data_IF_255617464813
#
_entry.id   IF_255617464813
#
_cell.length_a   1.000
_cell.length_b   1.000
_cell.length_c   1.000
_cell.angle_alpha   90.00
_cell.angle_beta   90.00
_cell.angle_gamma   90.00
#
_symmetry.space_group_name_H-M   'P 1'
#
loop_
_entity.id
_entity.type
_entity.pdbx_description
1 polymer ?
#
# COMPACT_ATOMS: atom_id res chain seq x y z
N UNK A 1 -0.52 53.56 9.19
CA UNK A 1 -0.85 51.96 9.30
C UNK A 1 0.23 51.50 7.79
N UNK A 2 1.24 50.99 8.05
CA UNK A 2 1.81 50.39 6.50
C UNK A 2 1.48 49.14 6.47
N UNK A 3 0.12 48.97 5.10
CA UNK A 3 0.27 47.69 4.83
C UNK A 3 1.03 46.85 3.69
N UNK A 4 2.13 46.12 4.65
CA UNK A 4 2.70 45.35 4.11
C UNK A 4 1.65 44.38 2.98
N UNK A 5 2.46 44.21 1.76
CA UNK A 5 1.86 43.85 0.59
C UNK A 5 2.43 42.08 0.70
N UNK A 6 1.04 41.63 1.14
CA UNK A 6 0.90 40.40 1.38
C UNK A 6 1.16 39.36 -0.03
N UNK A 7 2.67 38.83 -0.35
CA UNK A 7 3.01 38.77 -1.30
C UNK A 7 3.36 36.74 -1.28
N UNK A 8 2.07 36.22 -1.41
CA UNK A 8 1.40 34.96 -1.10
C UNK A 8 2.83 33.80 -1.81
N UNK A 9 3.66 33.18 -0.91
CA UNK A 9 4.99 32.24 -1.10
C UNK A 9 4.61 31.09 -1.50
N UNK A 10 5.31 30.80 -2.27
CA UNK A 10 5.44 29.29 -3.22
C UNK A 10 5.28 28.81 -2.79
N UNK A 11 4.30 27.67 -2.42
CA UNK A 11 3.82 26.35 -2.16
C UNK A 11 4.82 25.59 -1.80
N UNK A 12 6.41 25.46 -2.77
CA UNK A 12 7.85 24.53 -2.23
C UNK A 12 8.28 25.58 -1.64
N UNK A 13 8.61 26.55 -1.65
CA UNK A 13 9.39 27.88 -0.48
C UNK A 13 9.20 27.55 0.84
N UNK A 14 7.42 27.61 0.64
CA UNK A 14 7.14 27.19 2.41
C UNK A 14 7.19 25.89 3.03
N UNK A 15 7.57 25.08 2.00
CA UNK A 15 7.59 23.66 2.28
C UNK A 15 8.98 23.49 2.97
N UNK A 16 9.85 24.24 2.35
CA UNK A 16 11.30 24.25 1.94
C UNK A 16 11.62 24.61 3.87
N UNK A 17 10.58 25.58 3.90
CA UNK A 17 10.76 26.99 5.20
C UNK A 17 10.85 26.01 6.09
N UNK A 18 9.44 25.53 6.55
CA UNK A 18 8.95 24.87 7.48
C UNK A 18 9.88 23.10 7.00
N UNK A 19 10.47 22.63 6.69
CA UNK A 19 11.56 21.61 6.91
C UNK A 19 12.99 21.68 7.64
N UNK A 20 13.31 23.41 6.76
CA UNK A 20 14.29 23.77 7.43
C UNK A 20 14.09 24.28 9.49
N UNK A 21 12.95 24.80 9.78
CA UNK A 21 12.66 25.13 11.22
C UNK A 21 12.79 23.80 11.67
N UNK A 22 12.12 22.38 10.91
CA UNK A 22 12.16 21.17 11.51
C UNK A 22 13.73 20.74 11.83
N UNK A 23 14.18 20.89 10.15
CA UNK A 23 15.66 20.47 10.58
C UNK A 23 16.38 20.68 11.96
N UNK A 24 16.39 22.49 12.38
CA UNK A 24 17.12 23.25 13.05
C UNK A 24 16.39 22.90 14.75
N UNK A 25 15.27 22.85 14.65
CA UNK A 25 14.80 22.64 16.13
C UNK A 25 14.85 20.93 16.32
N UNK A 26 14.69 20.11 15.42
CA UNK A 26 15.20 18.40 16.15
C UNK A 26 16.40 18.08 16.02
N UNK A 27 17.58 19.34 16.08
CA UNK A 27 19.17 18.72 15.76
C UNK A 27 19.52 17.96 16.89
N UNK A 28 19.02 18.02 17.63
CA UNK A 28 19.67 17.25 19.00
C UNK A 28 18.32 16.27 19.98
N UNK A 29 17.56 16.04 19.12
CA UNK A 29 15.88 15.41 19.69
C UNK A 29 16.60 13.93 18.94
N UNK A 30 16.58 12.93 19.96
CA UNK A 30 16.68 11.79 20.15
C UNK A 30 15.88 10.60 20.69
N UNK A 31 14.62 11.05 20.65
CA UNK A 31 13.38 10.85 20.61
C UNK A 31 12.45 11.32 19.68
N UNK A 32 11.08 10.39 19.23
CA UNK A 32 10.15 11.18 18.37
C UNK A 32 9.12 12.67 18.92
N UNK A 33 8.73 13.07 17.90
CA UNK A 33 8.20 14.60 18.74
C UNK A 33 7.03 14.43 18.29
N UNK A 34 6.08 15.21 18.97
CA UNK A 34 4.73 15.58 18.77
C UNK A 34 4.59 16.84 17.44
N UNK A 35 4.43 16.10 16.13
CA UNK A 35 4.44 17.01 14.82
C UNK A 35 3.85 18.48 14.77
N UNK A 36 2.27 17.89 16.15
CA UNK A 36 1.66 19.02 15.78
C UNK A 36 2.07 20.51 16.85
N UNK A 37 3.06 20.04 17.71
CA UNK A 37 3.67 20.89 18.77
C UNK A 37 4.82 21.76 18.04
N UNK A 38 5.30 20.92 17.40
CA UNK A 38 6.46 21.85 16.20
C UNK A 38 5.59 22.52 14.82
N UNK A 39 4.28 21.93 14.47
CA UNK A 39 3.81 23.45 13.21
C UNK A 39 3.37 24.50 14.20
N UNK A 40 2.76 24.01 15.55
CA UNK A 40 2.04 25.23 16.12
C UNK A 40 3.28 25.93 16.64
N UNK A 41 4.43 25.74 16.49
CA UNK A 41 5.71 26.60 16.88
C UNK A 41 6.36 27.26 15.74
N UNK A 42 6.19 26.44 14.43
CA UNK A 42 5.92 27.34 13.27
C UNK A 42 5.16 28.20 13.08
N UNK A 43 4.03 28.10 12.99
CA UNK A 43 3.34 29.23 12.95
C UNK A 43 3.19 30.44 13.30
N UNK A 44 3.81 30.28 15.02
CA UNK A 44 3.90 31.20 15.93
C UNK A 44 5.03 31.92 15.91
N UNK A 45 6.46 31.76 14.89
CA UNK A 45 7.28 31.47 14.54
C UNK A 45 7.45 32.73 13.09
N UNK A 46 6.69 32.59 12.25
CA UNK A 46 6.52 33.07 11.29
C UNK A 46 5.52 33.27 10.56
N UNK A 47 4.08 33.78 11.36
CA UNK A 47 2.82 34.29 11.41
C UNK A 47 2.04 33.13 10.50
N UNK A 48 2.49 32.17 10.08
CA UNK A 48 1.86 31.34 9.17
C UNK A 48 0.60 31.01 9.49
N UNK A 49 -0.03 31.26 8.25
CA UNK A 49 -1.94 31.38 8.17
C UNK A 49 -2.47 29.89 8.00
N UNK A 50 -1.76 28.86 7.54
CA UNK A 50 -2.05 27.23 7.38
C UNK A 50 -2.19 27.02 8.75
N UNK A 51 -3.20 26.20 8.55
CA UNK A 51 -3.13 24.94 9.57
C UNK A 51 -2.55 23.93 10.56
N UNK A 52 -2.06 23.81 11.64
CA UNK A 52 -1.38 22.80 11.93
C UNK A 52 -1.43 21.22 11.59
N UNK A 53 -2.89 21.04 10.97
CA UNK A 53 -3.15 19.91 10.28
C UNK A 53 -2.69 19.90 9.25
N UNK A 54 -2.59 21.13 8.11
CA UNK A 54 -2.04 21.13 6.78
C UNK A 54 -0.36 21.11 6.65
N UNK A 55 0.15 21.89 7.42
CA UNK A 55 1.63 21.89 7.91
C UNK A 55 2.01 20.47 8.31
N UNK A 56 1.17 19.54 9.19
CA UNK A 56 1.32 18.05 9.55
C UNK A 56 1.60 17.16 8.18
N UNK A 57 0.41 17.67 7.44
CA UNK A 57 0.02 16.22 6.49
C UNK A 57 1.50 16.77 5.04
N UNK A 58 1.77 17.75 5.00
CA UNK A 58 2.75 18.22 3.88
C UNK A 58 4.16 17.73 4.24
N UNK A 59 4.00 17.61 5.43
CA UNK A 59 5.71 16.66 6.53
C UNK A 59 5.07 15.59 6.25
N UNK A 60 4.38 14.81 6.31
CA UNK A 60 4.10 13.28 5.81
C UNK A 60 4.15 12.84 4.95
N UNK A 61 4.00 13.89 4.04
CA UNK A 61 3.96 13.56 2.80
C UNK A 61 5.41 13.86 2.04
N UNK A 62 6.21 14.28 2.60
CA UNK A 62 7.67 14.37 1.79
C UNK A 62 8.24 13.05 1.73
N UNK A 63 9.10 13.15 0.35
CA UNK A 63 9.69 11.72 0.31
C UNK A 63 11.64 12.52 0.73
N UNK A 64 11.28 12.32 2.37
CA UNK A 64 12.79 12.63 2.97
C UNK A 64 14.14 11.35 2.29
N UNK A 65 14.21 10.47 1.82
CA UNK A 65 14.79 9.58 1.19
C UNK A 65 15.59 9.91 0.29
N UNK A 66 14.46 10.81 -0.53
CA UNK A 66 14.95 11.14 -2.28
C UNK A 66 15.61 12.49 -2.12
N UNK A 67 15.55 13.18 -0.90
CA UNK A 67 16.18 14.63 -0.71
C UNK A 67 17.85 14.73 -0.65
N UNK A 68 18.22 14.42 -2.24
CA UNK A 68 19.42 14.68 -2.34
C UNK A 68 21.03 16.07 -1.54
N UNK A 69 19.65 17.10 -1.19
CA UNK A 69 20.49 18.22 -0.33
C UNK A 69 20.54 17.43 0.98
N UNK A 70 20.12 16.74 1.74
CA UNK A 70 20.24 16.11 3.36
C UNK A 70 20.76 15.06 3.01
N UNK A 71 21.98 15.13 4.05
CA UNK A 71 22.70 13.83 4.43
C UNK A 71 21.98 12.96 5.37
N UNK A 72 22.72 11.74 5.00
CA UNK A 72 21.72 10.50 5.66
C UNK A 72 21.56 10.41 7.12
N UNK A 73 21.82 10.92 7.91
CA UNK A 73 22.10 11.36 9.31
C UNK A 73 20.72 12.52 9.45
N UNK A 74 20.46 12.80 8.40
CA UNK A 74 19.51 14.23 8.75
C UNK A 74 18.12 13.41 8.11
N UNK A 75 17.89 12.78 6.84
CA UNK A 75 17.27 11.72 6.66
C UNK A 75 16.70 11.22 7.75
N UNK A 76 17.64 10.28 8.23
CA UNK A 76 17.23 9.25 9.11
C UNK A 76 16.82 10.08 10.10
N UNK A 77 17.24 11.35 11.01
CA UNK A 77 16.57 11.86 12.42
C UNK A 77 15.78 12.10 11.88
N UNK A 78 15.18 12.72 10.87
CA UNK A 78 13.68 13.49 10.53
C UNK A 78 12.21 12.62 10.48
N UNK A 79 13.15 11.39 9.60
CA UNK A 79 12.00 10.23 9.64
C UNK A 79 11.72 9.72 10.75
N UNK A 80 12.76 9.46 12.01
CA UNK A 80 12.51 9.25 13.24
C UNK A 80 12.23 9.76 13.84
N UNK A 81 12.44 11.42 13.82
CA UNK A 81 11.52 12.13 14.59
C UNK A 81 10.30 12.44 14.59
N UNK A 82 9.66 12.12 13.48
CA UNK A 82 8.69 12.39 12.54
C UNK A 82 7.78 11.50 12.84
N UNK A 83 8.33 10.09 12.96
CA UNK A 83 7.45 9.10 13.16
C UNK A 83 6.91 8.41 11.83
N UNK A 84 7.69 8.92 11.14
CA UNK A 84 7.32 8.70 9.22
C UNK A 84 7.90 7.16 8.93
N UNK A 85 7.03 6.24 8.62
CA UNK A 85 7.70 5.16 7.71
C UNK A 85 8.09 5.11 6.65
N UNK A 86 9.43 4.26 6.91
CA UNK A 86 10.72 4.28 6.30
C UNK A 86 10.19 3.35 5.05
N UNK A 87 11.03 4.26 3.58
CA UNK A 87 10.74 3.56 3.12
C UNK A 87 11.42 2.30 2.12
N UNK A 88 10.86 1.28 1.72
CA UNK A 88 11.44 0.10 1.39
C UNK A 88 13.33 0.08 1.27
N UNK A 89 13.10 1.04 -0.20
CA UNK A 89 14.56 0.81 -0.42
C UNK A 89 15.52 1.47 -0.06
N UNK A 90 15.29 2.82 0.94
CA UNK A 90 16.01 3.04 1.82
C UNK A 90 16.33 3.16 2.95
N UNK A 91 15.54 1.73 3.48
CA UNK A 91 15.76 0.88 5.08
C UNK A 91 16.82 -0.26 4.10
N UNK A 92 16.63 -0.78 3.11
CA UNK A 92 17.54 -1.55 2.28
C UNK A 92 19.18 -1.26 2.49
N UNK A 93 19.19 -0.09 2.24
CA UNK A 93 20.83 0.73 1.94
C UNK A 93 20.79 1.15 3.46
N UNK A 94 20.42 1.77 3.88
CA UNK A 94 20.58 1.84 5.59
C UNK A 94 21.56 0.55 6.08
N UNK A 95 20.48 -0.59 6.21
CA UNK A 95 21.27 -1.74 6.49
C UNK A 95 22.37 -2.38 6.02
N UNK A 96 23.03 -1.60 5.37
CA UNK A 96 24.58 -2.29 4.79
C UNK A 96 25.71 -1.06 5.49
N UNK A 97 25.09 -0.13 5.92
CA UNK A 97 26.02 0.88 7.41
C UNK A 97 25.88 1.11 8.41
N UNK A 98 24.22 0.54 8.83
CA UNK A 98 23.67 1.04 10.42
C UNK A 98 23.08 -0.11 10.47
N UNK A 99 22.69 -0.22 12.10
CA UNK A 99 21.93 -1.08 12.23
C UNK A 99 20.90 -0.87 12.88
N UNK A 100 19.75 -1.40 12.00
CA UNK A 100 18.47 -0.38 11.91
C UNK A 100 17.01 -1.31 12.44
N UNK A 101 16.81 -1.11 13.79
CA UNK A 101 15.08 -1.27 13.60
C UNK A 101 13.69 -0.81 13.48
N UNK A 102 13.11 -1.65 13.12
CA UNK A 102 11.35 -1.02 13.00
C UNK A 102 10.43 -1.24 13.23
N UNK A 103 9.43 -0.52 13.92
CA UNK A 103 8.34 -1.47 14.33
C UNK A 103 7.45 -1.84 13.65
N UNK A 104 6.34 -2.28 13.76
CA UNK A 104 4.93 -2.91 13.01
C UNK A 104 4.03 -1.92 12.38
N UNK A 105 4.61 -0.50 12.08
CA UNK A 105 3.90 0.57 11.53
C UNK A 105 5.57 1.25 10.51
N UNK A 106 6.48 0.11 9.96
CA UNK A 106 7.52 0.83 9.48
C UNK A 106 8.26 1.67 9.88
N UNK A 107 8.16 2.82 11.40
CA UNK A 107 8.76 3.54 11.98
C UNK A 107 10.35 3.06 12.53
N UNK A 108 11.23 3.80 12.30
CA UNK A 108 13.09 3.60 13.07
C UNK A 108 12.61 3.16 14.39
N UNK A 109 13.04 2.13 15.08
CA UNK A 109 12.43 2.54 16.73
C UNK A 109 13.93 2.50 17.49
N UNK A 110 15.16 1.66 16.68
CA UNK A 110 16.09 2.09 16.87
C UNK A 110 16.95 2.10 15.84
N UNK A 111 18.32 2.73 15.72
CA UNK A 111 19.05 3.57 14.55
C UNK A 111 20.58 3.44 14.97
N UNK A 112 21.48 2.90 14.69
CA UNK A 112 22.95 3.15 15.07
C UNK A 112 24.01 2.55 13.91
N UNK A 113 24.75 4.03 13.90
CA UNK A 113 25.53 3.49 12.18
C UNK A 113 26.86 2.72 12.72
N UNK A 114 27.15 1.84 11.81
CA UNK A 114 28.47 0.79 11.99
C UNK A 114 29.86 1.85 12.16
N UNK A 115 30.73 1.65 13.11
CA UNK A 115 31.95 2.72 13.57
C UNK A 115 31.83 3.78 14.44
N UNK A 116 30.71 4.14 14.70
CA UNK A 116 29.89 5.44 15.29
C UNK A 116 29.72 6.33 14.60
N UNK A 117 28.85 7.07 15.28
CA UNK A 117 28.08 8.05 14.33
C UNK A 117 26.76 8.25 15.54
N UNK A 118 25.82 8.94 14.37
CA UNK A 118 24.19 9.09 14.31
C UNK A 118 23.40 7.34 15.09
N UNK A 119 23.46 8.09 16.63
CA UNK A 119 22.33 6.39 17.55
C UNK A 119 21.18 7.57 18.45
N UNK A 120 20.21 6.77 17.43
CA UNK A 120 18.62 7.25 18.25
C UNK A 120 17.53 5.63 18.26
N UNK A 121 17.28 6.32 19.55
CA UNK A 121 16.46 5.06 20.01
C UNK A 121 15.01 5.80 20.96
N UNK A 122 14.03 5.40 20.68
CA UNK A 122 12.78 5.52 20.92
C UNK A 122 11.37 5.21 21.09
N UNK A 123 10.66 5.49 21.66
CA UNK A 123 9.18 5.12 21.56
C UNK A 123 8.32 5.96 20.67
N UNK A 124 7.84 5.59 19.76
CA UNK A 124 6.88 6.59 19.06
C UNK A 124 5.49 6.57 19.13
N UNK A 125 4.62 7.51 19.82
CA UNK A 125 3.19 7.34 19.85
C UNK A 125 2.21 6.79 18.92
N UNK A 126 1.43 5.75 19.65
CA UNK A 126 0.84 4.89 19.99
C UNK A 126 0.09 5.24 18.38
N UNK A 127 -0.33 4.61 17.32
CA UNK A 127 -1.43 4.38 16.44
C UNK A 127 -2.47 3.74 16.57
N UNK A 128 -4.08 4.42 16.51
CA UNK A 128 -5.07 4.28 16.75
C UNK A 128 -5.28 2.87 16.56
N UNK A 129 -5.63 2.15 16.77
CA UNK A 129 -6.05 0.03 17.08
C UNK A 129 -7.17 0.17 15.87
N UNK A 130 -7.94 1.36 16.03
CA UNK A 130 -9.27 1.01 15.08
C UNK A 130 -8.76 1.08 13.63
N UNK A 131 -8.00 2.18 13.38
CA UNK A 131 -7.41 2.42 12.04
C UNK A 131 -6.53 1.14 11.42
N UNK A 132 -5.30 0.44 12.87
CA UNK A 132 -4.71 -0.71 12.02
C UNK A 132 -6.09 -2.14 11.71
N UNK A 133 -6.66 -1.83 12.64
CA UNK A 133 -7.57 -3.28 12.63
C UNK A 133 -8.56 -3.35 10.73
N UNK A 134 -9.08 -2.25 10.46
CA UNK A 134 -9.43 -1.77 9.45
C UNK A 134 -7.92 -2.06 8.16
N UNK A 135 -7.29 -1.59 8.33
CA UNK A 135 -6.26 -1.80 7.38
C UNK A 135 -5.89 -3.35 7.08
N UNK A 136 -5.33 -4.43 8.38
CA UNK A 136 -5.54 -5.77 8.14
C UNK A 136 -6.70 -6.35 7.78
N UNK A 137 -7.88 -6.07 7.96
CA UNK A 137 -8.76 -6.66 7.32
C UNK A 137 -8.97 -6.64 5.69
N UNK A 138 -8.67 -5.01 5.43
CA UNK A 138 -8.57 -4.74 3.86
C UNK A 138 -7.14 -5.59 3.53
N UNK A 139 -5.95 -5.54 3.96
CA UNK A 139 -5.41 -6.71 3.30
C UNK A 139 -5.38 -8.11 3.19
N UNK A 140 -5.73 -8.45 4.02
CA UNK A 140 -6.27 -10.15 4.17
C UNK A 140 -7.36 -10.27 3.30
N UNK A 141 -7.96 -9.39 2.64
CA UNK A 141 -9.17 -9.16 1.76
C UNK A 141 -8.51 -8.93 0.56
N UNK A 142 -7.43 -8.44 0.22
CA UNK A 142 -6.84 -8.27 -1.60
C UNK A 142 -6.13 -9.54 -1.07
N UNK A 143 -5.48 -10.43 -0.06
CA UNK A 143 -4.63 -11.46 -0.48
C UNK A 143 -5.92 -12.25 -0.79
N UNK A 144 -6.89 -12.76 -0.20
CA UNK A 144 -8.00 -13.32 -0.87
C UNK A 144 -8.49 -12.99 -2.07
N UNK A 145 -8.31 -12.22 -2.60
CA UNK A 145 -8.64 -11.54 -4.24
C UNK A 145 -7.54 -12.47 -5.03
N UNK A 146 -6.01 -12.56 -4.33
CA UNK A 146 -5.38 -13.30 -5.20
C UNK A 146 -5.68 -14.46 -5.75
N UNK A 147 -6.10 -14.79 -4.81
CA UNK A 147 -6.63 -16.86 -5.16
C UNK A 147 -7.72 -16.65 -6.29
N UNK A 148 -8.40 -15.71 -6.96
CA UNK A 148 -9.49 -15.77 -8.01
C UNK A 148 -9.49 -14.59 -8.91
N UNK A 149 -8.46 -14.22 -8.84
CA UNK A 149 -8.23 -12.98 -9.68
C UNK A 149 -6.96 -12.61 -10.24
N UNK A 150 -6.21 -12.63 -11.56
CA UNK A 150 -5.50 -13.02 -11.97
C UNK A 150 -4.97 -11.37 -12.83
N UNK A 151 -6.03 -10.72 -12.52
CA UNK A 151 -5.73 -9.37 -13.65
C UNK A 151 -5.64 -7.58 -12.63
N UNK A 152 -4.90 -7.03 -13.30
CA UNK A 152 -5.02 -5.64 -12.82
C UNK A 152 -6.45 -5.04 -12.29
N UNK A 153 -7.15 -5.27 -10.66
CA UNK A 153 -8.40 -4.79 -10.38
C UNK A 153 -8.35 -3.10 -10.68
N UNK A 154 -9.54 -2.30 -10.86
CA UNK A 154 -9.83 -0.61 -10.68
C UNK A 154 -9.96 -0.73 -9.01
N UNK A 155 -9.25 0.24 -8.35
CA UNK A 155 -9.71 0.57 -6.72
C UNK A 155 -11.43 0.27 -7.07
N UNK A 156 -12.29 1.19 -7.36
CA UNK A 156 -13.74 1.40 -7.28
C UNK A 156 -13.82 -0.27 -7.32
N UNK A 157 -14.09 -0.50 -8.11
CA UNK A 157 -14.34 -2.31 -8.09
C UNK A 157 -14.16 -2.96 -6.81
N UNK A 158 -12.91 -3.01 -6.23
CA UNK A 158 -12.66 -3.51 -5.39
C UNK A 158 -12.94 -3.26 -3.76
N UNK A 159 -13.17 -1.87 -3.84
CA UNK A 159 -14.14 -1.02 -2.87
C UNK A 159 -15.08 -1.56 -2.56
N UNK A 160 -15.93 -2.03 -3.35
CA UNK A 160 -17.38 -2.34 -4.18
C UNK A 160 -17.51 -3.96 -3.44
N UNK A 161 -16.55 -5.09 -4.03
CA UNK A 161 -16.80 -5.67 -3.42
C UNK A 161 -16.23 -6.03 -1.80
N UNK A 162 -15.15 -5.27 -1.39
CA UNK A 162 -14.45 -5.33 -0.18
C UNK A 162 -15.98 -5.20 1.05
N UNK A 163 -16.86 -3.80 0.58
CA UNK A 163 -17.58 -3.22 1.16
C UNK A 163 -19.21 -4.39 0.89
N UNK A 164 -19.55 -5.14 -0.24
CA UNK A 164 -19.96 -5.83 0.48
C UNK A 164 -20.03 -7.12 0.55
N UNK A 165 -19.00 -7.91 0.93
CA UNK A 165 -18.30 -8.81 1.82
C UNK A 165 -17.49 -8.88 3.31
N UNK A 166 -17.12 -7.62 3.48
CA UNK A 166 -17.31 -6.79 4.68
C UNK A 166 -17.98 -5.88 5.19
N UNK A 167 -18.48 -6.41 6.24
CA UNK A 167 -19.21 -5.94 7.27
C UNK A 167 -18.52 -4.38 7.46
N UNK A 168 -18.94 -3.34 6.62
CA UNK A 168 -17.78 -1.82 7.44
C UNK A 168 -18.54 -0.56 7.19
N UNK A 169 -18.79 0.16 8.39
CA UNK A 169 -19.73 1.32 8.05
C UNK A 169 -18.94 2.57 7.28
N UNK A 170 -17.99 2.00 7.01
CA UNK A 170 -17.32 3.40 6.24
C UNK A 170 -17.37 3.84 4.87
N UNK A 171 -17.59 5.00 4.54
CA UNK A 171 -17.73 5.52 3.53
C UNK A 171 -16.76 5.44 2.22
N UNK A 172 -17.38 4.85 0.94
CA UNK A 172 -16.23 4.38 -0.06
C UNK A 172 -15.09 5.03 -0.19
N UNK A 173 -15.38 6.51 -0.19
CA UNK A 173 -14.04 7.80 0.05
C UNK A 173 -13.01 7.53 1.16
N UNK A 174 -13.86 7.05 1.98
CA UNK A 174 -12.48 7.18 3.09
C UNK A 174 -11.83 5.52 2.61
N UNK A 175 -12.45 4.59 2.65
CA UNK A 175 -12.06 3.11 2.30
C UNK A 175 -11.31 3.14 0.76
N UNK A 176 -11.39 4.19 -0.33
CA UNK A 176 -10.79 4.24 -1.16
C UNK A 176 -9.14 5.29 -0.69
N UNK A 177 -9.16 5.84 -0.10
CA UNK A 177 -8.24 6.11 0.93
C UNK A 177 -7.23 5.61 1.37
N UNK A 178 -7.67 5.11 2.50
CA UNK A 178 -6.97 3.41 3.13
C UNK A 178 -6.80 2.53 2.33
N UNK A 179 -7.08 2.26 1.07
CA UNK A 179 -6.27 1.47 0.15
C UNK A 179 -5.69 1.59 -0.79
N UNK A 180 -5.26 3.08 -1.20
CA UNK A 180 -4.03 3.42 -1.28
C UNK A 180 -2.95 3.64 -0.37
N UNK A 181 -2.89 3.65 0.58
CA UNK A 181 -2.54 3.38 2.08
C UNK A 181 -2.11 2.07 2.19
N UNK A 182 -2.89 1.46 2.10
CA UNK A 182 -3.09 -0.59 2.08
C UNK A 182 -1.88 -1.11 1.05
N UNK A 183 -2.34 -0.58 -0.07
CA UNK A 183 -1.80 -1.17 -1.35
C UNK A 183 0.13 -1.01 -1.19
N UNK A 184 0.28 0.06 -0.63
CA UNK A 184 1.75 0.62 -0.66
C UNK A 184 2.71 -0.05 0.54
N UNK A 185 1.79 -0.25 1.23
CA UNK A 185 2.56 -1.41 2.44
C UNK A 185 2.30 -3.30 2.50
N UNK A 186 2.20 -3.37 1.55
CA UNK A 186 2.54 -4.62 1.01
C UNK A 186 3.83 -5.88 1.01
N UNK A 187 4.64 -5.04 0.52
CA UNK A 187 6.04 -5.23 0.76
C UNK A 187 6.22 -5.66 2.44
N UNK A 188 5.69 -4.92 3.33
CA UNK A 188 5.98 -5.25 4.53
C UNK A 188 5.27 -6.23 5.43
N UNK A 189 4.25 -6.95 4.63
CA UNK A 189 3.37 -7.59 5.08
C UNK A 189 3.36 -9.18 5.37
N UNK A 190 4.91 -9.43 5.74
CA UNK A 190 5.69 -10.64 5.53
C UNK A 190 4.65 -11.69 5.86
N UNK A 191 3.71 -12.04 6.88
CA UNK A 191 3.10 -12.90 7.29
C UNK A 191 2.27 -13.14 5.80
N UNK A 192 2.13 -13.15 4.47
CA UNK A 192 2.00 -13.70 3.10
C UNK A 192 3.83 -13.67 2.80
N UNK A 193 3.22 -14.65 2.15
CA UNK A 193 4.59 -15.43 0.81
C UNK A 193 5.06 -14.09 -0.27
N UNK A 194 6.01 -14.56 -0.53
CA UNK A 194 6.44 -13.45 -1.66
C UNK A 194 5.56 -13.43 -3.05
N UNK A 195 4.93 -14.84 -3.21
CA UNK A 195 3.97 -14.99 -4.40
C UNK A 195 2.77 -14.18 -4.13
N UNK A 196 2.30 -14.55 -2.78
CA UNK A 196 0.95 -13.90 -2.68
C UNK A 196 1.39 -12.54 -2.77
N UNK A 197 2.22 -11.70 -1.64
CA UNK A 197 2.48 -10.53 -1.96
C UNK A 197 2.80 -9.94 -3.22
N UNK A 198 3.67 -10.40 -4.30
CA UNK A 198 3.58 -9.87 -5.66
C UNK A 198 2.41 -10.25 -6.14
N UNK A 199 1.22 -11.30 -5.85
CA UNK A 199 0.36 -10.73 -6.58
C UNK A 199 -0.71 -9.90 -5.81
N UNK A 200 -0.89 -9.82 -4.67
CA UNK A 200 -1.49 -8.58 -4.49
C UNK A 200 -0.95 -6.86 -4.97
N UNK A 201 0.20 -6.62 -5.34
CA UNK A 201 0.80 -5.63 -5.85
C UNK A 201 0.71 -5.50 -7.48
N UNK A 202 0.41 -6.47 -7.89
CA UNK A 202 -0.35 -6.91 -9.56
C UNK A 202 -1.36 -6.46 -9.45
N UNK A 203 -2.44 -6.90 -8.65
CA UNK A 203 -3.74 -6.82 -9.09
C UNK A 203 -4.02 -5.44 -8.56
N UNK A 204 -3.57 -5.17 -7.31
CA UNK A 204 -3.73 -3.90 -6.81
C UNK A 204 -3.11 -2.75 -7.30
N UNK A 205 -2.03 -2.89 -8.49
CA UNK A 205 -1.48 -1.63 -9.04
C UNK A 205 -0.52 -1.10 -8.19
N UNK A 206 -0.24 -1.88 -7.04
CA UNK A 206 0.80 -0.85 -5.57
C UNK A 206 1.84 -0.61 -6.07
N UNK A 207 3.15 0.21 -5.80
CA UNK A 207 4.05 0.61 -6.53
C UNK A 207 5.06 -0.75 -6.04
N UNK A 208 5.98 -1.54 -6.62
CA UNK A 208 6.76 -1.94 -6.18
C UNK A 208 8.27 -1.55 -5.85
N UNK A 209 8.58 -1.80 -4.64
CA UNK A 209 10.07 -1.13 -4.21
C UNK A 209 11.26 -2.22 -5.20
N UNK A 210 12.55 -1.49 -5.29
CA UNK A 210 13.27 -1.62 -6.15
C UNK A 210 14.22 -3.08 -5.54
N UNK A 211 14.23 -2.86 -4.12
CA UNK A 211 14.48 -4.00 -3.56
C UNK A 211 13.81 -5.62 -3.26
N UNK A 212 12.36 -4.93 -3.48
CA UNK A 212 11.87 -6.49 -3.98
C UNK A 212 11.60 -6.87 -5.61
N UNK A 213 11.71 -5.79 -5.94
CA UNK A 213 11.97 -6.73 -7.94
C UNK A 213 13.19 -7.26 -7.99
N UNK A 214 13.99 -6.83 -7.29
CA UNK A 214 15.13 -7.49 -7.64
C UNK A 214 15.30 -9.18 -6.87
N UNK A 215 14.36 -9.57 -5.82
CA UNK A 215 13.90 -10.61 -5.03
C UNK A 215 12.91 -11.11 -6.12
N UNK A 216 11.73 -10.93 -6.76
CA UNK A 216 10.83 -11.66 -7.55
C UNK A 216 11.95 -12.00 -8.90
N UNK A 217 12.85 -11.15 -8.92
CA UNK A 217 13.50 -11.43 -10.63
C UNK A 217 14.70 -12.32 -10.33
N UNK A 218 15.08 -12.89 -9.56
CA UNK A 218 15.69 -14.22 -9.19
C UNK A 218 15.23 -15.29 -9.41
N UNK A 219 13.51 -15.46 -9.33
CA UNK A 219 13.13 -17.28 -10.40
C UNK A 219 11.67 -16.61 -11.47
N UNK A 220 11.67 -15.26 -11.69
CA UNK A 220 10.80 -14.70 -12.20
C UNK A 220 11.50 -13.82 -13.45
N UNK A 221 10.98 -14.14 -15.08
CA UNK A 221 10.47 -12.35 -15.56
C UNK A 221 9.61 -11.37 -15.59
N UNK A 222 9.93 -10.43 -15.25
CA UNK A 222 9.45 -9.52 -14.55
C UNK A 222 9.53 -7.88 -15.17
N UNK A 223 8.19 -7.34 -15.81
CA UNK A 223 8.33 -6.28 -16.12
C UNK A 223 7.13 -5.25 -15.05
N UNK A 224 7.85 -3.66 -15.19
CA UNK A 224 6.98 -3.10 -14.53
C UNK A 224 6.67 -1.55 -15.38
N UNK A 225 6.14 -1.06 -15.36
CA UNK A 225 5.30 0.61 -16.00
C UNK A 225 6.43 1.68 -14.87
N UNK A 226 6.31 2.67 -15.99
CA UNK A 226 7.05 4.21 -15.69
C UNK A 226 6.52 4.43 -13.83
N UNK A 227 5.63 3.44 -13.34
CA UNK A 227 4.79 4.35 -11.69
C UNK A 227 5.54 2.90 -10.78
N UNK A 228 6.38 1.91 -11.35
CA UNK A 228 6.75 0.50 -10.49
C UNK A 228 5.98 -0.31 -10.53
N UNK A 229 4.73 -0.25 -11.10
CA UNK A 229 3.73 -1.19 -11.26
C UNK A 229 3.69 -2.71 -12.16
N UNK A 230 3.75 -3.70 -11.41
CA UNK A 230 3.97 -4.91 -12.21
C UNK A 230 3.03 -4.97 -13.51
N UNK A 231 3.49 -5.05 -14.38
CA UNK A 231 2.91 -5.09 -15.69
C UNK A 231 2.99 -6.76 -16.40
N UNK A 232 3.97 -7.22 -15.78
CA UNK A 232 4.28 -8.58 -16.36
C UNK A 232 5.03 -9.69 -15.14
N UNK A 233 4.67 -11.07 -14.98
CA UNK A 233 5.25 -11.66 -14.13
C UNK A 233 5.38 -12.92 -14.41
N UNK A 234 6.49 -13.98 -15.12
CA UNK A 234 6.54 -14.89 -15.91
C UNK A 234 7.66 -15.95 -14.94
N UNK A 235 7.06 -16.73 -14.03
CA UNK A 235 7.66 -17.79 -13.46
C UNK A 235 8.41 -18.69 -14.03
N UNK A 236 9.74 -18.52 -13.97
CA UNK A 236 10.86 -19.46 -14.67
C UNK A 236 10.55 -21.24 -14.45
N UNK A 237 9.96 -21.30 -13.58
CA UNK A 237 9.13 -23.10 -13.69
C UNK A 237 7.74 -23.11 -14.44
N UNK A 238 7.43 -21.79 -15.04
CA UNK A 238 5.98 -21.63 -16.14
C UNK A 238 4.96 -22.04 -15.07
N UNK A 239 4.78 -22.23 -14.04
CA UNK A 239 3.73 -22.05 -12.83
C UNK A 239 3.02 -21.40 -12.30
N UNK A 240 3.21 -19.63 -13.16
CA UNK A 240 2.49 -18.86 -12.78
C UNK A 240 2.90 -18.01 -14.12
N UNK A 241 1.78 -17.03 -14.80
CA UNK A 241 1.87 -15.55 -15.52
C UNK A 241 0.44 -14.85 -15.61
N UNK A 242 1.46 -13.69 -15.02
CA UNK A 242 0.29 -12.39 -15.02
C UNK A 242 0.88 -11.41 -16.17
N UNK A 243 -0.27 -11.02 -16.43
CA UNK A 243 -0.12 -10.22 -17.45
C UNK A 243 -1.38 -9.05 -17.62
N UNK A 244 -0.92 -7.31 -17.27
CA UNK A 244 -2.10 -6.85 -17.61
C UNK A 244 -1.67 -5.51 -17.46
N UNK A 245 -2.46 -4.43 -18.02
CA UNK A 245 -1.79 -3.10 -17.97
C UNK A 245 -2.39 -2.39 -16.77
N UNK A 246 -2.00 -1.01 -16.42
CA UNK A 246 -2.22 -0.61 -15.48
C UNK A 246 -3.58 0.24 -15.56
N UNK A 247 -3.74 0.74 -17.00
CA UNK A 247 -5.27 1.75 -17.66
C UNK A 247 -6.41 1.50 -17.31
N UNK A 248 -7.16 2.29 -16.55
CA UNK A 248 -8.33 2.27 -16.76
C UNK A 248 -9.39 1.34 -17.60
N UNK A 249 -8.89 1.65 -18.78
CA UNK A 249 -9.59 0.91 -19.79
C UNK A 249 -9.53 -0.55 -19.89
N UNK A 250 -8.39 -0.95 -19.80
CA UNK A 250 -7.61 -2.01 -19.81
C UNK A 250 -8.41 -3.41 -18.47
N UNK A 251 -8.05 -2.03 -17.19
CA UNK A 251 -8.82 -3.02 -16.17
C UNK A 251 -10.41 -3.15 -15.86
N UNK A 252 -11.56 -2.21 -16.83
CA UNK A 252 -12.53 -2.62 -17.25
C UNK A 252 -13.10 -3.66 -18.00
N UNK A 253 -12.37 -3.35 -18.68
CA UNK A 253 -12.49 -4.57 -20.31
C UNK A 253 -11.98 -6.09 -19.14
N UNK A 254 -11.09 -6.36 -18.54
CA UNK A 254 -10.88 -7.49 -17.99
C UNK A 254 -11.95 -7.80 -16.16
N UNK A 255 -12.58 -7.04 -16.11
CA UNK A 255 -13.53 -7.17 -15.44
C UNK A 255 -14.58 -7.42 -15.37
N UNK A 256 -14.68 -7.11 -17.58
CA UNK A 256 -16.10 -7.48 -17.83
C UNK A 256 -15.99 -9.23 -18.53
N UNK A 257 -14.87 -9.41 -18.79
CA UNK A 257 -14.51 -10.36 -19.48
C UNK A 257 -14.07 -11.79 -18.51
N UNK A 258 -13.66 -11.40 -17.02
CA UNK A 258 -13.92 -12.26 -16.17
C UNK A 258 -15.60 -12.61 -15.57
N UNK A 259 -16.04 -11.20 -15.21
CA UNK A 259 -17.44 -11.34 -15.00
C UNK A 259 -18.81 -12.34 -16.15
N UNK A 260 -18.02 -12.19 -18.00
CA UNK A 260 -18.61 -13.26 -18.07
C UNK A 260 -18.58 -14.56 -18.23
N UNK A 261 -16.97 -14.75 -17.81
CA UNK A 261 -16.66 -16.41 -17.64
C UNK A 261 -17.03 -17.08 -16.39
N UNK A 262 -17.65 -15.99 -15.09
CA UNK A 262 -17.72 -16.81 -14.44
C UNK A 262 -19.36 -17.07 -14.04
N UNK A 263 -20.28 -16.31 -15.17
CA UNK A 263 -21.44 -16.51 -15.65
C UNK A 263 -21.28 -17.58 -16.38
N UNK A 264 -20.59 -18.03 -17.61
CA UNK A 264 -20.65 -18.75 -18.73
C UNK A 264 -20.17 -20.34 -17.53
N UNK A 265 -19.24 -20.48 -16.49
CA UNK A 265 -19.15 -21.13 -15.58
C UNK A 265 -20.59 -21.45 -14.83
N UNK A 266 -20.80 -21.10 -14.13
CA UNK A 266 -22.22 -21.26 -13.29
C UNK A 266 -23.42 -21.34 -14.09
N UNK A 267 -23.58 -21.23 -15.50
CA UNK A 267 -24.37 -21.67 -16.58
C UNK A 267 -24.05 -23.27 -16.80
N UNK A 268 -22.62 -24.05 -17.15
CA UNK A 268 -22.21 -25.07 -17.37
C UNK A 268 -22.19 -25.54 -16.27
N UNK A 269 -22.00 -25.68 -15.15
CA UNK A 269 -22.40 -26.23 -13.84
C UNK A 269 -23.83 -26.61 -13.44
N UNK A 270 -24.49 -25.42 -13.96
CA UNK A 270 -26.09 -25.96 -13.97
C UNK A 270 -26.59 -26.73 -14.97
N UNK A 271 -26.21 -27.18 -15.98
CA UNK A 271 -26.15 -27.62 -17.43
C UNK A 271 -25.60 -29.64 -16.62
N UNK A 272 -24.78 -29.09 -16.63
CA UNK A 272 -24.36 -30.65 -16.12
C UNK A 272 -25.12 -31.31 -15.41
N UNK A 273 -25.43 -30.11 -14.20
CA UNK A 273 -26.05 -30.45 -12.68
C UNK A 273 -27.75 -31.19 -13.37
N UNK A 274 -28.28 -30.74 -14.64
CA UNK A 274 -29.58 -31.15 -15.21
C UNK A 274 -29.58 -32.32 -16.06
N UNK A 275 -28.36 -32.76 -16.65
CA UNK A 275 -28.10 -34.02 -17.37
C UNK A 275 -28.27 -35.29 -16.48
N UNK A 276 -28.46 -35.15 -15.34
CA UNK A 276 -28.58 -36.01 -14.56
C UNK A 276 -29.97 -36.35 -14.13
N UNK A 277 -30.93 -35.45 -14.63
CA UNK A 277 -32.63 -35.78 -14.52
C UNK A 277 -33.31 -35.51 -15.76
N UNK A 278 -32.90 -36.69 -16.78
CA UNK A 278 -34.26 -37.15 -17.25
C UNK A 278 -34.93 -37.95 -17.16
N UNK A 279 -35.87 -37.76 -16.36
CA UNK A 279 -37.67 -38.78 -16.62
C UNK A 279 -38.33 -37.45 -15.97
N UNK A 280 -39.26 -37.03 -16.64
CA UNK A 280 -40.53 -37.09 -16.73
C UNK A 280 -41.43 -36.10 -17.04
N UNK A 281 -41.89 -36.24 -18.81
CA UNK A 281 -42.80 -35.23 -19.72
C UNK A 281 -43.99 -34.99 -18.28
N UNK A 282 -44.39 -33.53 -19.18
CA UNK A 282 -45.68 -33.38 -19.46
C UNK A 282 -46.10 -32.18 -19.42
N UNK A 283 -45.77 -31.32 -20.78
CA UNK A 283 -47.05 -29.97 -20.97
C UNK A 283 -47.25 -29.04 -19.81
N UNK A 284 -46.49 -27.91 -20.49
CA UNK A 284 -47.11 -26.54 -21.13
C UNK A 284 -48.51 -25.60 -20.81
N UNK A 285 -47.62 -24.39 -20.52
CA UNK A 285 -48.52 -23.40 -20.71
C UNK A 285 -47.42 -22.09 -21.44
N UNK A 286 -47.91 -21.48 -22.68
CA UNK A 286 -46.72 -20.35 -22.99
C UNK A 286 -47.91 -19.30 -22.30
N UNK A 287 -46.81 -18.52 -22.35
CA UNK A 287 -46.82 -16.74 -21.72
C UNK A 287 -45.49 -16.18 -22.42
N UNK A 288 -45.47 -15.23 -23.60
CA UNK A 288 -45.39 -14.36 -23.85
C UNK A 288 -44.14 -13.77 -23.69
N UNK A 289 -43.01 -12.85 -24.35
CA UNK A 289 -41.71 -12.33 -24.26
C UNK A 289 -41.90 -11.27 -24.79
N UNK A 290 -41.74 -10.06 -23.58
CA UNK A 290 -41.34 -8.68 -23.93
C UNK A 290 -39.86 -8.33 -23.04
N UNK A 291 -39.35 -8.26 -24.10
CA UNK A 291 -38.11 -6.75 -24.02
C UNK A 291 -37.62 -6.27 -22.82
N UNK A 292 -36.84 -6.53 -22.21
CA UNK A 292 -36.46 -5.05 -21.38
C UNK A 292 -34.90 -4.77 -21.99
N UNK A 293 -35.17 -3.44 -22.79
CA UNK A 293 -33.84 -3.22 -23.37
C UNK A 293 -33.05 -2.11 -22.45
N UNK A 294 -31.95 -2.33 -22.08
CA UNK A 294 -30.86 -1.27 -21.53
C UNK A 294 -31.71 0.39 -21.14
N UNK A 295 -31.32 0.90 -20.25
CA UNK A 295 -31.24 1.90 -19.71
C UNK A 295 -29.68 2.06 -18.92
N UNK A 296 -28.41 2.71 -20.30
CA UNK A 296 -27.31 2.99 -19.53
C UNK A 296 -27.48 4.51 -19.62
N UNK A 297 -27.48 4.87 -18.07
CA UNK A 297 -27.56 6.02 -17.65
C UNK A 297 -26.00 5.91 -17.55
N UNK A 298 -25.14 6.94 -18.19
CA UNK A 298 -24.13 7.32 -18.25
C UNK A 298 -24.02 8.91 -17.10
N UNK A 299 -23.78 8.22 -15.76
CA UNK A 299 -23.82 9.68 -15.05
C UNK A 299 -22.41 10.64 -15.50
N UNK A 300 -22.03 11.45 -16.06
CA UNK A 300 -21.16 12.07 -16.66
C UNK A 300 -20.67 12.96 -15.00
N UNK A 301 -20.38 13.08 -14.70
CA UNK A 301 -19.49 14.09 -13.39
C UNK A 301 -18.20 13.40 -12.90
N UNK A 302 -17.45 13.00 -13.28
CA UNK A 302 -16.13 13.36 -12.24
C UNK A 302 -14.55 13.90 -13.13
N UNK A 303 -15.31 15.12 -13.21
CA UNK A 303 -13.92 15.98 -13.72
C UNK A 303 -12.80 16.14 -12.73
N UNK A 304 -11.56 15.70 -12.96
CA UNK A 304 -10.62 16.51 -12.29
C UNK A 304 -10.21 16.84 -11.38
N UNK A 305 -9.90 16.02 -10.59
CA UNK A 305 -8.42 16.36 -9.30
C UNK A 305 -7.62 15.68 -8.88
N UNK A 306 -6.46 15.81 -9.79
CA UNK A 306 -5.19 15.88 -9.65
C UNK A 306 -4.39 17.32 -9.58
N UNK A 307 -4.03 17.84 -8.81
CA UNK A 307 -2.94 19.06 -8.89
C UNK A 307 -1.84 18.58 -9.85
N UNK A 308 -2.21 19.36 -11.10
CA UNK A 308 -1.15 19.31 -12.62
C UNK A 308 0.33 19.62 -12.30
N UNK A 309 1.18 18.73 -12.51
CA UNK A 309 2.54 18.57 -12.89
C UNK A 309 2.74 19.44 -14.40
N UNK A 310 2.85 20.83 -14.57
CA UNK A 310 3.01 21.59 -15.94
C UNK A 310 4.14 20.54 -16.86
N UNK A 311 3.98 19.65 -18.00
CA UNK A 311 4.85 19.60 -18.98
C UNK A 311 4.75 20.51 -19.68
N UNK A 312 6.59 21.17 -19.88
CA UNK A 312 6.76 21.82 -20.77
C UNK A 312 7.36 20.93 -21.88
N UNK A 313 6.91 21.46 -23.29
CA UNK A 313 7.33 21.07 -24.21
C UNK A 313 8.70 21.83 -24.44
N UNK A 314 9.47 20.99 -25.05
CA UNK A 314 10.73 21.31 -26.27
C UNK A 314 10.52 20.10 -27.02
N UNK A 315 10.83 19.75 -28.28
CA UNK A 315 11.99 20.14 -29.18
C UNK A 315 12.60 19.60 -29.65
N UNK A 316 12.94 19.11 -31.10
CA UNK A 316 13.15 18.02 -31.83
C UNK A 316 14.50 17.75 -31.58
N UNK A 317 15.09 16.30 -32.13
CA UNK A 317 16.43 16.10 -31.84
C UNK A 317 17.49 16.30 -33.03
N UNK A 318 18.50 16.26 -32.84
CA UNK A 318 20.01 16.21 -33.93
C UNK A 318 20.78 14.95 -32.71
N UNK A 319 20.54 13.70 -33.60
CA UNK A 319 22.14 13.30 -34.13
C UNK A 319 22.95 12.74 -33.80
N UNK A 320 23.37 11.36 -33.59
CA UNK A 320 24.97 11.06 -33.82
C UNK A 320 25.47 9.92 -32.91
N UNK A 321 25.89 9.00 -33.10
CA UNK A 321 26.66 7.81 -33.09
C UNK A 321 27.17 6.97 -31.93
N UNK A 322 26.98 5.80 -31.57
CA UNK A 322 27.65 4.92 -31.03
C UNK A 322 29.19 4.70 -30.46
N UNK A 323 29.04 3.95 -29.64
CA UNK A 323 29.97 2.15 -29.13
C UNK A 323 30.18 2.30 -27.73
N UNK A 324 30.25 0.66 -28.22
CA UNK A 324 30.17 0.16 -26.75
C UNK A 324 31.54 -0.18 -25.83
N UNK A 325 32.05 -0.44 -24.89
CA UNK A 325 32.87 -1.50 -24.17
C UNK A 325 32.50 -1.92 -23.19
N UNK A 326 32.93 -3.22 -23.50
CA UNK A 326 32.27 -4.67 -22.24
C UNK A 326 33.32 -4.01 -21.00
N UNK A 327 33.19 -4.65 -19.84
CA UNK A 327 33.95 -4.79 -19.07
C UNK A 327 33.17 -5.88 -18.13
N UNK A 328 33.66 -7.04 -18.13
CA UNK A 328 33.44 -8.52 -17.24
C UNK A 328 34.27 -7.94 -16.21
N UNK A 329 33.58 -8.87 -14.69
CA UNK A 329 33.78 -8.66 -13.67
C UNK A 329 33.38 -9.73 -12.55
N UNK A 330 34.37 -11.01 -12.42
CA UNK A 330 33.96 -12.04 -11.42
C UNK A 330 33.32 -11.71 -10.17
N UNK A 331 32.28 -12.00 -9.91
CA UNK A 331 31.59 -12.42 -8.24
C UNK A 331 32.33 -13.57 -7.68
N UNK A 332 33.75 -12.98 -6.41
CA UNK A 332 33.78 -13.90 -6.11
C UNK A 332 32.53 -14.23 -4.84
N UNK A 333 32.02 -15.68 -3.92
CA UNK A 333 30.86 -15.53 -3.13
C UNK A 333 31.00 -15.03 -1.93
N UNK A 334 30.49 -14.26 -1.14
CA UNK A 334 31.11 -14.19 0.02
C UNK A 334 30.63 -14.28 0.82
N UNK A 335 30.87 -15.18 1.73
CA UNK A 335 30.68 -16.49 2.72
C UNK A 335 29.79 -16.04 3.84
N UNK A 336 29.97 -14.62 3.86
CA UNK A 336 29.10 -13.89 5.09
C UNK A 336 27.75 -14.07 4.62
N UNK A 337 27.26 -13.64 3.47
CA UNK A 337 25.96 -14.19 2.90
C UNK A 337 25.23 -15.28 3.12
N UNK A 338 25.57 -16.38 3.07
CA UNK A 338 25.22 -17.66 3.18
C UNK A 338 24.99 -17.79 4.47
N UNK A 339 25.39 -17.57 5.89
CA UNK A 339 25.59 -17.66 7.24
C UNK A 339 24.63 -16.88 7.73
N UNK A 340 23.69 -15.58 7.06
CA UNK A 340 23.10 -14.64 7.21
C UNK A 340 21.65 -15.44 7.06
N UNK A 341 21.46 -15.76 5.68
CA UNK A 341 20.01 -16.55 5.41
C UNK A 341 19.75 -17.83 5.86
N UNK A 342 20.40 -18.50 6.80
CA UNK A 342 20.28 -19.89 8.05
C UNK A 342 19.69 -19.00 8.79
N UNK A 343 19.82 -17.76 9.82
CA UNK A 343 19.32 -17.34 10.83
C UNK A 343 18.03 -16.70 10.42
N UNK A 344 17.04 -16.69 9.15
CA UNK A 344 16.67 -16.01 8.88
C UNK A 344 14.94 -17.12 8.95
N UNK A 345 15.56 -18.48 8.27
CA UNK A 345 14.81 -19.55 8.75
C UNK A 345 14.58 -20.48 10.21
N UNK A 346 15.53 -20.05 10.57
CA UNK A 346 15.24 -20.44 12.28
C UNK A 346 14.11 -19.30 12.83
N UNK A 347 13.60 -18.16 12.84
CA UNK A 347 12.62 -17.29 12.97
C UNK A 347 11.04 -17.70 12.36
N UNK A 348 10.91 -18.44 11.12
CA UNK A 348 9.51 -18.97 10.88
C UNK A 348 9.32 -20.04 11.55
N UNK A 349 10.31 -21.23 11.72
CA UNK A 349 9.68 -22.22 12.55
C UNK A 349 8.83 -22.17 13.78
N UNK A 350 8.59 -21.04 14.40
CA UNK A 350 8.01 -20.54 15.67
C UNK A 350 6.83 -20.38 15.49
N UNK A 351 6.28 -20.23 14.25
CA UNK A 351 4.72 -20.05 14.13
C UNK A 351 3.91 -20.64 13.31
N UNK A 352 3.96 -21.79 13.05
CA UNK A 352 3.19 -22.44 12.15
C UNK A 352 2.18 -24.09 13.10
N UNK A 353 2.56 -24.03 14.31
CA UNK A 353 2.00 -24.54 15.01
C UNK A 353 0.39 -24.16 15.60
N UNK A 354 -0.50 -23.71 15.03
CA UNK A 354 -1.74 -23.36 15.50
C UNK A 354 -2.44 -22.89 14.44
N UNK A 355 -2.87 -23.63 13.01
CA UNK A 355 -3.69 -23.48 12.18
C UNK A 355 -4.44 -24.64 11.66
N UNK A 356 -4.23 -25.72 11.93
CA UNK A 356 -5.09 -26.79 11.55
C UNK A 356 -5.61 -27.65 13.07
N UNK A 357 -6.93 -27.31 13.24
CA UNK A 357 -8.17 -27.61 13.75
C UNK A 357 -9.22 -26.96 14.79
N UNK A 358 -10.25 -26.38 13.63
CA UNK A 358 -11.59 -26.08 14.34
C UNK A 358 -12.63 -26.18 12.79
N UNK A 359 -13.67 -26.93 13.59
CA UNK A 359 -14.67 -27.15 12.60
C UNK A 359 -15.66 -26.64 13.16
N UNK A 360 -16.16 -25.82 12.09
CA UNK A 360 -17.36 -25.04 12.72
C UNK A 360 -18.85 -25.41 12.97
N UNK A 361 -19.24 -24.52 14.31
CA UNK A 361 -19.98 -25.06 15.05
C UNK A 361 -20.23 -23.74 16.30
N UNK A 362 -21.15 -23.20 16.70
CA UNK A 362 -21.59 -22.28 17.53
C UNK A 362 -21.08 -22.86 18.77
N UNK A 363 -20.16 -21.40 19.17
CA UNK A 363 -20.46 -21.51 21.22
C UNK A 363 -20.42 -19.97 21.37
N UNK A 364 -21.33 -19.52 22.41
CA UNK A 364 -21.27 -18.52 23.03
C UNK A 364 -20.65 -18.54 24.43
N UNK A 365 -19.24 -17.56 24.56
CA UNK A 365 -18.45 -17.65 25.88
C UNK A 365 -19.08 -17.65 26.69
N UNK A 366 -19.18 -18.34 27.88
CA UNK A 366 -19.21 -18.07 29.30
C UNK A 366 -18.45 -17.01 30.21
N UNK A 367 -18.89 -16.45 30.94
CA UNK A 367 -18.63 -15.43 31.39
C UNK A 367 -16.92 -15.11 32.01
N UNK A 368 -15.98 -14.87 32.24
CA UNK A 368 -15.44 -13.77 33.56
C UNK A 368 -14.85 -12.20 33.24
N UNK A 369 -15.36 -11.40 33.26
CA UNK A 369 -15.68 -10.34 34.52
C UNK A 369 -16.64 -9.52 34.65
N UNK A 370 -17.35 -9.54 35.70
CA UNK A 370 -18.31 -8.60 35.98
C UNK A 370 -17.73 -7.71 36.52
N UNK A 371 -17.78 -6.28 35.55
CA UNK A 371 -18.31 -4.81 35.95
C UNK A 371 -18.28 -3.92 34.98
N UNK A 372 -19.36 -3.95 34.68
CA UNK A 372 -19.97 -2.78 33.56
C UNK A 372 -21.42 -2.89 33.24
N UNK A 373 -22.36 -3.82 33.99
CA UNK A 373 -24.10 -3.71 33.68
C UNK A 373 -24.26 -3.01 34.89
N UNK A 374 -24.32 -1.87 34.48
CA UNK A 374 -24.66 -1.07 35.63
C UNK A 374 -25.02 0.71 35.47
N UNK A 375 -25.06 0.89 33.51
CA UNK A 375 -25.12 2.28 32.73
C UNK A 375 -25.91 1.75 31.39
N UNK A 376 -26.62 1.35 30.72
CA UNK A 376 -27.69 1.59 29.99
C UNK A 376 -28.76 1.55 29.94
N UNK A 377 -29.56 2.34 31.17
CA UNK A 377 -31.47 2.35 31.00
C UNK A 377 -30.82 3.84 31.45
N UNK A 378 -31.17 4.51 30.46
CA UNK A 378 -31.87 5.97 30.25
C UNK A 378 -31.33 6.78 29.45
N UNK A 379 -32.02 6.85 27.88
CA UNK A 379 -31.74 8.25 27.08
C UNK A 379 -32.71 7.28 26.13
N UNK A 380 -34.25 7.44 26.39
CA UNK A 380 -34.96 7.65 25.09
C UNK A 380 -36.52 7.98 25.95
N UNK A 381 -36.44 9.54 26.10
CA UNK A 381 -37.98 10.14 26.27
C UNK A 381 -37.58 11.24 24.82
#
# INVERSE_FOLDING_TARGET
>A
MSCRPDVRKGFMEETNELLAFVIESTKNEKTPVKLRELCREFKVATDNPNSETSLMNRLQTLKIHEMNNLTIDTKVRLIFVMSIPIDPDFFTELQHQAYVRIDNHQRIIEYETIGGGLKLSGKHFPIYQKTDRKNKRMMMFLARMTQTVDYPLPPTIFIDEFKTKVVNSEAKGTALKRYSVVKNKIYWATEYDKVTRMKMMFISGGKVPECFLREIREDALVDVDEENRIILYQSIDGSLNLQGDHSLSTKMIMVAAHRKSSDTSRLEFNEESVEIEERNEKEETIVDMSSMKSIERLSRNDAEWWPSIRKRNNGDPDDVETSAIRNDVMYEEDSILSKRIKEEHEYTEFNNQYIDTIPAQEFIPPNSDSDLIGEIKNEYD
#
